data_IF_912956371913
#
_entry.id   IF_912956371913
#
_cell.length_a   1.000
_cell.length_b   1.000
_cell.length_c   1.000
_cell.angle_alpha   90.00
_cell.angle_beta   90.00
_cell.angle_gamma   90.00
#
_symmetry.space_group_name_H-M   'P 1'
#
loop_
_entity.id
_entity.type
_entity.pdbx_description
1 polymer ?
#
# COMPACT_ATOMS: atom_id res chain seq x y z
N UNK A 1 13.44 11.83 2.86
CA UNK A 1 12.90 10.85 4.27
C UNK A 1 12.84 9.54 4.26
N UNK A 2 11.57 9.40 5.15
CA UNK A 2 11.44 7.83 5.62
C UNK A 2 9.94 7.54 4.93
N UNK A 3 10.36 5.73 4.76
CA UNK A 3 8.55 4.90 4.54
C UNK A 3 8.79 5.19 6.02
N UNK A 4 7.34 5.04 6.19
CA UNK A 4 6.51 4.35 7.67
C UNK A 4 5.95 3.08 7.17
N UNK A 5 6.66 1.94 7.73
CA UNK A 5 6.03 0.71 7.46
C UNK A 5 6.76 -0.18 8.54
N UNK A 6 5.72 -1.07 9.39
CA UNK A 6 6.04 -1.77 10.49
C UNK A 6 7.46 -2.82 9.83
N UNK A 7 8.28 -2.75 11.04
CA UNK A 7 9.56 -3.33 11.31
C UNK A 7 9.10 -5.23 10.71
N UNK A 8 8.18 -5.87 11.23
CA UNK A 8 7.68 -6.42 10.52
C UNK A 8 7.08 -7.02 9.05
N UNK A 9 7.24 -5.97 8.27
CA UNK A 9 6.67 -6.26 7.03
C UNK A 9 7.81 -7.17 6.43
N UNK A 10 7.08 -8.04 5.58
CA UNK A 10 7.40 -8.72 4.42
C UNK A 10 9.00 -8.73 3.44
N UNK A 11 8.49 -7.37 3.29
CA UNK A 11 9.31 -6.97 2.33
C UNK A 11 10.61 -5.73 3.20
N UNK A 12 11.00 -5.77 4.18
CA UNK A 12 11.97 -4.95 4.82
C UNK A 12 13.18 -5.39 4.29
N UNK A 13 13.53 -6.43 3.80
CA UNK A 13 14.65 -6.73 3.55
C UNK A 13 15.31 -6.17 2.07
N UNK A 14 13.86 -6.13 1.12
CA UNK A 14 13.97 -5.21 -0.20
C UNK A 14 14.37 -3.95 -0.32
N UNK A 15 13.48 -3.15 1.18
CA UNK A 15 13.24 -1.64 1.32
C UNK A 15 14.87 -1.35 1.55
N UNK A 16 15.42 -2.32 2.68
CA UNK A 16 16.85 -1.99 3.16
C UNK A 16 18.20 -2.63 2.43
N UNK A 17 18.08 -3.32 0.79
CA UNK A 17 18.79 -3.76 -0.02
C UNK A 17 18.99 -2.63 -0.91
N UNK A 18 17.81 -1.53 -1.08
CA UNK A 18 18.06 -0.35 -1.94
C UNK A 18 18.13 0.30 -1.67
N UNK A 19 18.60 0.46 0.36
CA UNK A 19 19.20 2.05 0.58
C UNK A 19 17.71 2.88 0.71
N UNK A 20 16.56 2.44 1.34
CA UNK A 20 15.21 2.95 0.99
C UNK A 20 15.30 2.98 2.79
N UNK A 21 15.46 4.41 3.29
CA UNK A 21 15.03 4.57 4.88
C UNK A 21 13.88 4.19 5.20
N UNK A 22 13.55 4.15 7.03
CA UNK A 22 12.38 3.86 6.91
C UNK A 22 12.40 3.73 8.42
N UNK A 23 11.05 4.03 8.81
CA UNK A 23 10.61 4.06 10.52
C UNK A 23 9.52 3.16 10.91
N UNK A 24 9.32 2.83 12.13
CA UNK A 24 8.77 2.06 12.83
C UNK A 24 7.35 3.46 12.60
N UNK A 25 6.24 2.68 12.59
CA UNK A 25 4.92 3.81 12.57
C UNK A 25 4.54 4.46 14.27
N UNK A 26 5.13 3.88 15.28
CA UNK A 26 5.49 4.37 16.53
C UNK A 26 5.90 5.26 16.68
N UNK A 27 7.56 5.35 16.46
CA UNK A 27 8.72 6.50 15.78
C UNK A 27 8.03 7.87 15.48
N UNK A 28 7.47 7.87 14.27
CA UNK A 28 7.15 8.46 13.28
C UNK A 28 6.13 9.45 14.22
N UNK A 29 5.14 8.85 14.99
CA UNK A 29 4.26 9.63 15.45
C UNK A 29 4.60 10.76 16.90
N UNK A 30 6.06 10.40 16.63
CA UNK A 30 6.75 11.36 18.26
C UNK A 30 7.05 12.59 17.38
N UNK A 31 7.40 12.34 16.24
CA UNK A 31 7.75 13.24 14.93
C UNK A 31 7.24 14.38 14.84
N UNK A 32 7.30 16.23 15.17
CA UNK A 32 6.54 16.91 14.77
C UNK A 32 6.36 17.12 13.43
N UNK A 33 6.62 16.48 12.26
CA UNK A 33 6.26 16.07 10.89
C UNK A 33 4.93 15.44 10.57
N UNK A 34 4.11 15.79 9.60
CA UNK A 34 3.35 15.03 9.23
C UNK A 34 3.51 14.40 8.13
N UNK A 35 3.28 13.22 7.86
CA UNK A 35 3.95 12.46 6.93
C UNK A 35 2.61 12.79 5.69
N UNK A 36 2.71 12.47 4.75
CA UNK A 36 1.81 12.12 3.53
C UNK A 36 1.24 10.71 3.68
N UNK A 37 -0.15 10.38 3.47
CA UNK A 37 -0.26 9.51 3.59
C UNK A 37 -1.15 9.14 2.26
N UNK A 38 -0.63 7.73 1.91
CA UNK A 38 -0.72 7.52 0.05
C UNK A 38 -1.60 6.37 0.11
N UNK A 39 -2.62 6.21 -0.42
CA UNK A 39 -3.33 5.08 -0.26
C UNK A 39 -2.69 4.07 -1.62
N UNK A 40 -2.98 2.88 -1.24
CA UNK A 40 -2.97 2.18 -2.74
C UNK A 40 -3.56 0.90 -2.48
N UNK A 41 -4.45 1.02 -3.86
CA UNK A 41 -5.67 -0.03 -3.69
C UNK A 41 -4.99 -0.75 -5.11
N UNK A 42 -4.57 -1.74 -4.33
CA UNK A 42 -3.67 -2.82 -5.17
C UNK A 42 -4.43 -4.43 -5.89
N UNK A 43 -4.71 -4.00 -6.53
CA UNK A 43 -6.04 -4.93 -7.37
C UNK A 43 -4.87 -5.98 -8.74
N UNK A 44 -3.18 -5.79 -8.27
CA UNK A 44 -3.16 -6.97 -9.40
C UNK A 44 -2.78 -8.12 -8.96
N UNK A 45 -3.18 -9.69 -10.22
CA UNK A 45 -2.78 -10.58 -9.29
C UNK A 45 -1.84 -10.82 -8.60
N UNK A 46 -1.23 -11.59 -7.73
CA UNK A 46 -0.17 -12.03 -7.03
C UNK A 46 0.36 -10.27 -6.25
N UNK A 47 -0.50 -9.80 -5.97
CA UNK A 47 -0.47 -8.46 -5.45
C UNK A 47 0.63 -8.37 -4.36
N UNK A 48 0.80 -9.37 -3.27
CA UNK A 48 1.98 -9.80 -2.71
C UNK A 48 3.29 -9.37 -2.99
N UNK A 49 3.62 -9.74 -4.19
CA UNK A 49 4.41 -10.14 -5.01
C UNK A 49 5.28 -8.49 -5.52
N UNK A 50 3.78 -7.61 -5.74
CA UNK A 50 3.97 -6.48 -6.33
C UNK A 50 4.11 -5.49 -4.98
N UNK A 51 3.81 -5.53 -4.42
CA UNK A 51 3.87 -4.51 -3.31
C UNK A 51 5.19 -3.37 -3.44
N UNK A 52 6.50 -4.06 -3.29
CA UNK A 52 8.11 -3.55 -3.38
C UNK A 52 8.38 -2.46 -4.64
N UNK A 53 7.48 -3.03 -5.95
CA UNK A 53 7.10 -2.20 -7.03
C UNK A 53 6.54 -0.99 -6.55
N UNK A 54 5.53 -0.88 -6.10
CA UNK A 54 4.78 0.31 -5.40
C UNK A 54 5.62 0.78 -4.39
N UNK A 55 6.27 0.41 -3.45
CA UNK A 55 6.91 1.04 -2.55
C UNK A 55 8.35 1.96 -3.22
N UNK A 56 8.87 0.96 -4.05
CA UNK A 56 10.30 1.37 -4.50
C UNK A 56 9.91 3.15 -4.65
N UNK A 57 9.15 3.41 -5.77
CA UNK A 57 9.07 4.96 -6.29
C UNK A 57 8.77 6.01 -4.81
N UNK A 58 7.82 5.89 -3.99
CA UNK A 58 7.63 6.16 -2.90
C UNK A 58 8.86 6.86 -1.77
N UNK A 59 9.60 5.72 -1.84
CA UNK A 59 11.10 5.45 -0.99
C UNK A 59 11.59 6.18 -1.57
N UNK A 60 12.05 6.55 -2.31
CA UNK A 60 13.13 7.70 -3.42
C UNK A 60 12.50 8.77 -3.10
N UNK A 61 11.33 9.17 -2.63
CA UNK A 61 11.06 10.53 -2.22
C UNK A 61 11.69 11.37 -1.36
N UNK A 62 11.40 12.63 -1.36
CA UNK A 62 12.03 13.45 -0.20
C UNK A 62 11.36 13.47 0.90
N UNK A 63 10.28 12.88 0.89
CA UNK A 63 8.89 13.27 1.32
C UNK A 63 8.55 12.23 2.51
N UNK A 64 8.35 12.57 3.60
CA UNK A 64 8.08 11.05 4.88
C UNK A 64 6.22 10.65 4.05
N UNK A 65 6.77 9.39 3.59
CA UNK A 65 5.33 9.11 3.16
C UNK A 65 4.88 7.34 4.37
N UNK A 66 3.82 7.67 4.87
CA UNK A 66 2.77 6.71 4.94
C UNK A 66 1.73 5.47 4.23
N UNK A 67 2.51 4.75 3.76
CA UNK A 67 1.87 3.87 2.61
C UNK A 67 0.43 3.33 3.35
N UNK A 68 -1.01 2.91 2.48
CA UNK A 68 -2.01 2.91 3.61
C UNK A 68 -2.01 1.65 2.36
N UNK A 69 -2.60 0.34 3.12
CA UNK A 69 -3.14 -0.55 1.43
C UNK A 69 -4.33 -0.53 2.13
N UNK A 70 -5.18 -0.34 0.20
CA UNK A 70 -6.93 -0.80 0.71
C UNK A 70 -7.02 -2.00 -0.51
N UNK A 71 -8.45 -2.55 0.07
CA UNK A 71 -8.67 -3.15 -0.88
C UNK A 71 -10.28 -3.16 -1.08
N UNK A 72 -10.22 -3.97 -2.11
CA UNK A 72 -11.65 -4.02 -2.52
C UNK A 72 -12.92 -4.66 -1.52
N UNK A 73 -14.06 -4.34 -1.30
CA UNK A 73 -15.02 -5.59 -0.66
C UNK A 73 -15.42 -6.34 -1.88
N UNK A 74 -15.75 -5.45 -3.06
CA UNK A 74 -16.56 -5.82 -4.06
C UNK A 74 -15.22 -7.01 -4.64
N UNK A 75 -14.15 -7.21 -4.71
CA UNK A 75 -13.20 -7.86 -5.66
C UNK A 75 -13.15 -9.22 -4.99
N UNK A 76 -12.87 -10.16 -5.72
CA UNK A 76 -12.22 -11.92 -5.24
C UNK A 76 -10.82 -11.75 -5.56
N UNK A 77 -10.04 -12.13 -4.07
CA UNK A 77 -8.62 -12.07 -4.13
C UNK A 77 -8.23 -13.28 -4.30
N UNK A 78 -8.46 -13.80 -5.53
CA UNK A 78 -8.09 -15.31 -5.97
C UNK A 78 -6.56 -15.67 -5.83
N UNK A 79 -6.10 -14.91 -6.43
CA UNK A 79 -4.21 -15.30 -6.03
C UNK A 79 -3.49 -15.19 -5.05
N UNK A 80 -4.08 -14.22 -4.13
CA UNK A 80 -3.55 -13.77 -2.89
C UNK A 80 -3.64 -14.34 -1.61
N UNK A 81 -2.79 -14.37 -0.78
CA UNK A 81 -2.45 -14.59 0.58
C UNK A 81 -3.71 -14.06 1.35
N UNK A 82 -4.87 -14.41 1.75
CA UNK A 82 -5.99 -13.68 2.38
C UNK A 82 -5.32 -13.63 3.86
N UNK A 83 -4.20 -14.45 4.35
CA UNK A 83 -3.98 -13.76 6.04
C UNK A 83 -2.89 -12.44 5.52
N UNK A 84 -2.40 -12.33 4.48
CA UNK A 84 -1.65 -11.00 4.25
C UNK A 84 -2.37 -9.97 4.31
N UNK A 85 -3.42 -10.39 2.94
CA UNK A 85 -4.68 -9.33 2.88
C UNK A 85 -5.31 -8.94 3.92
N UNK A 86 -6.07 -9.80 4.79
CA UNK A 86 -6.64 -9.45 6.02
C UNK A 86 -5.65 -8.75 6.86
N UNK A 87 -4.28 -8.96 7.78
CA UNK A 87 -3.30 -8.44 8.50
C UNK A 87 -2.74 -6.97 7.67
N UNK A 88 -2.51 -6.23 6.47
CA UNK A 88 -2.50 -5.44 5.71
C UNK A 88 -3.19 -4.76 5.37
N UNK A 89 -4.44 -5.13 4.45
CA UNK A 89 -4.79 -4.50 3.80
C UNK A 89 -6.01 -3.95 4.63
N UNK A 90 -6.76 -2.63 4.48
CA UNK A 90 -7.71 -2.54 4.84
C UNK A 90 -8.67 -1.70 3.67
N UNK A 91 -10.57 -1.61 4.74
CA UNK A 91 -10.82 -0.85 3.50
C UNK A 91 -11.01 0.37 2.67
N UNK A 92 -11.55 0.81 1.74
CA UNK A 92 -11.90 2.13 1.67
C UNK A 92 -12.08 3.68 2.71
N UNK A 93 -13.08 3.22 3.65
CA UNK A 93 -13.37 3.61 4.92
C UNK A 93 -12.93 4.02 5.84
N UNK A 94 -12.02 2.73 6.27
CA UNK A 94 -11.04 2.55 6.85
C UNK A 94 -10.07 3.51 7.01
N UNK A 95 -9.47 3.23 5.42
CA UNK A 95 -8.32 4.01 5.29
C UNK A 95 -8.21 5.70 5.52
N UNK A 96 -9.75 6.16 5.37
CA UNK A 96 -9.84 7.75 5.61
C UNK A 96 -10.46 8.35 6.86
N UNK A 97 -10.29 7.43 7.71
CA UNK A 97 -10.80 7.88 9.06
C UNK A 97 -9.93 7.29 10.40
N UNK A 98 -9.30 8.18 11.05
CA UNK A 98 -10.17 9.12 11.37
C UNK A 98 -9.63 10.67 10.43
N UNK A 99 -8.35 10.13 9.44
CA UNK A 99 -7.96 11.29 8.81
C UNK A 99 -8.20 10.82 7.55
N UNK A 100 -8.06 11.65 6.14
CA UNK A 100 -8.08 11.42 5.27
C UNK A 100 -6.48 11.07 4.57
N UNK A 101 -6.80 10.21 3.64
CA UNK A 101 -5.88 9.59 2.22
C UNK A 101 -5.38 11.84 1.69
N UNK A 102 -3.90 11.45 1.74
CA UNK A 102 -3.68 12.93 0.71
C UNK A 102 -3.11 12.35 -0.79
N UNK A 103 -3.27 11.09 -0.91
CA UNK A 103 -3.30 10.44 -2.34
C UNK A 103 -3.44 9.55 -2.13
N UNK A 104 -3.93 8.71 -3.40
CA UNK A 104 -4.35 7.17 -3.96
C UNK A 104 -3.42 7.05 -5.08
N UNK A 105 -2.98 5.70 -5.16
CA UNK A 105 -2.12 4.85 -6.47
C UNK A 105 -3.11 4.12 -6.29
N UNK A 106 -3.87 3.57 -7.99
CA UNK A 106 -4.77 2.63 -8.13
C UNK A 106 -3.71 1.69 -9.38
N UNK A 107 -3.76 0.62 -9.05
CA UNK A 107 -3.15 -0.39 -9.49
C UNK A 107 -3.87 -0.80 -10.86
N UNK A 108 -3.50 -1.41 -12.07
CA UNK A 108 -3.90 -2.14 -12.76
C UNK A 108 -4.94 -3.44 -12.88
N UNK A 109 -5.45 -4.03 -13.95
CA UNK A 109 -5.57 -5.67 -13.29
C UNK A 109 -5.68 -5.76 -14.94
N UNK A 110 -5.46 -7.50 -15.01
CA UNK A 110 -5.16 -8.14 -16.12
C UNK A 110 -6.94 -8.14 -16.67
N UNK A 111 -7.84 -6.73 -17.26
CA UNK A 111 -9.37 -7.42 -17.72
C UNK A 111 -9.34 -6.50 -19.33
N UNK A 112 -8.40 -6.23 -20.31
CA UNK A 112 -8.15 -6.29 -21.53
C UNK A 112 -9.02 -6.75 -22.57
N UNK A 113 -9.37 -7.90 -21.81
CA UNK A 113 -10.47 -8.80 -22.85
C UNK A 113 -11.73 -9.10 -22.28
N UNK A 114 -12.25 -7.81 -21.39
CA UNK A 114 -13.51 -7.87 -20.55
C UNK A 114 -14.19 -6.45 -21.23
N UNK A 115 -15.42 -6.32 -21.68
CA UNK A 115 -16.40 -5.40 -21.93
C UNK A 115 -15.97 -4.89 -20.77
N UNK A 116 -16.67 -3.07 -20.82
CA UNK A 116 -16.14 -2.23 -19.66
C UNK A 116 -17.62 -2.90 -18.82
N UNK A 117 -18.38 -2.81 -19.17
CA UNK A 117 -19.86 -3.70 -18.21
C UNK A 117 -19.45 -4.40 -17.52
N UNK A 118 -18.67 -5.29 -17.90
CA UNK A 118 -18.28 -6.67 -17.13
C UNK A 118 -17.33 -6.44 -16.08
N UNK A 119 -16.77 -5.57 -16.09
CA UNK A 119 -15.80 -4.76 -14.69
C UNK A 119 -16.58 -4.64 -13.64
N UNK A 120 -16.42 -5.76 -12.65
CA UNK A 120 -16.49 -5.61 -11.45
C UNK A 120 -16.41 -4.75 -10.34
N UNK A 121 -15.65 -3.89 -10.52
CA UNK A 121 -14.71 -3.36 -9.07
C UNK A 121 -14.37 -2.02 -9.25
#
# INVERSE_FOLDING_TARGET
MALIIPSNYHKISDVEKNHISWIEPELAKRQDIRPLRIGILNIMPLGKQYEFNLLHPLGLSPLQIEPVWIKLKTHSYKTWDLNHLNNLYITWEEANNPEPLDGIIITGAPIEHLAFEDVKY
#
